data_IF_567900021180
#
_entry.id   IF_567900021180
#
_cell.length_a   1.000
_cell.length_b   1.000
_cell.length_c   1.000
_cell.angle_alpha   90.00
_cell.angle_beta   90.00
_cell.angle_gamma   90.00
#
_symmetry.space_group_name_H-M   'P 1'
#
loop_
_entity.id
_entity.type
_entity.pdbx_description
1 polymer ?
#
# COMPACT_ATOMS: atom_id res chain seq x y z
N UNK A 1 21.31 4.66 15.35
CA UNK A 1 20.95 3.75 13.91
C UNK A 1 20.00 3.88 13.43
N UNK A 2 18.57 3.97 14.36
CA UNK A 2 17.57 4.50 13.84
C UNK A 2 16.57 4.31 15.37
N UNK A 3 16.66 3.59 16.31
CA UNK A 3 16.09 3.74 17.69
C UNK A 3 16.87 4.85 18.30
N UNK A 4 17.95 4.99 17.68
CA UNK A 4 18.62 6.68 18.89
C UNK A 4 17.98 7.65 17.93
N UNK A 5 17.63 7.83 17.29
CA UNK A 5 16.82 9.00 16.73
C UNK A 5 15.38 8.98 16.62
N UNK A 6 14.51 7.64 16.94
CA UNK A 6 13.01 7.63 17.01
C UNK A 6 13.08 6.13 17.69
N UNK A 7 13.14 6.75 19.16
CA UNK A 7 12.83 5.65 20.17
C UNK A 7 11.53 4.98 20.01
N UNK A 8 10.53 5.38 19.74
CA UNK A 8 8.98 5.08 19.49
C UNK A 8 8.33 4.54 18.18
N UNK A 9 9.88 4.57 17.38
CA UNK A 9 9.47 3.91 15.85
C UNK A 9 9.37 2.60 16.28
N UNK A 10 7.77 1.94 15.30
CA UNK A 10 8.07 0.28 15.13
C UNK A 10 9.00 0.05 13.97
N UNK A 11 9.46 -1.49 14.21
CA UNK A 11 10.09 -1.64 12.85
C UNK A 11 9.05 -2.83 12.07
N UNK A 12 8.33 -2.49 10.79
CA UNK A 12 8.03 -3.14 10.08
C UNK A 12 8.53 -4.06 8.65
N UNK A 13 9.94 -3.87 9.35
CA UNK A 13 11.12 -4.90 7.94
C UNK A 13 11.08 -6.29 7.91
N UNK A 14 10.64 -6.92 6.68
CA UNK A 14 10.76 -8.11 6.61
C UNK A 14 11.64 -8.95 7.19
N UNK A 15 11.90 -9.54 7.84
CA UNK A 15 12.87 -10.71 8.24
C UNK A 15 12.95 -11.14 6.97
N UNK A 16 14.90 -11.84 6.97
CA UNK A 16 15.21 -12.52 6.32
C UNK A 16 15.33 -13.66 6.71
N UNK A 17 15.85 -14.69 5.77
CA UNK A 17 16.67 -15.67 6.17
C UNK A 17 17.40 -16.09 5.90
N UNK A 18 18.75 -17.00 6.43
CA UNK A 18 20.17 -16.66 6.18
C UNK A 18 20.18 -18.18 5.99
N UNK A 19 21.62 -19.08 5.45
CA UNK A 19 21.75 -20.56 4.63
C UNK A 19 21.94 -21.32 6.65
N UNK A 20 22.64 -20.28 7.61
CA UNK A 20 22.64 -21.04 8.78
C UNK A 20 21.68 -20.19 9.94
N UNK A 21 20.88 -18.98 9.75
CA UNK A 21 19.97 -18.68 10.61
C UNK A 21 18.59 -18.65 9.49
N UNK A 22 17.49 -20.04 9.72
CA UNK A 22 16.46 -20.10 9.30
C UNK A 22 15.45 -19.21 9.83
N UNK A 23 14.03 -18.78 9.66
CA UNK A 23 13.25 -18.11 9.83
C UNK A 23 12.48 -18.62 11.25
N UNK A 24 12.06 -18.56 12.42
CA UNK A 24 11.85 -19.18 13.43
C UNK A 24 9.67 -18.95 12.40
N UNK A 25 9.19 -20.16 13.16
CA UNK A 25 7.73 -20.35 12.75
C UNK A 25 6.64 -18.76 12.84
N UNK A 26 7.54 -17.76 14.39
CA UNK A 26 6.41 -16.70 14.42
C UNK A 26 6.79 -15.50 13.36
N UNK A 27 8.33 -15.60 13.18
CA UNK A 27 8.91 -14.68 12.02
C UNK A 27 8.29 -15.01 10.62
N UNK A 28 8.22 -15.99 10.25
CA UNK A 28 7.29 -16.69 9.52
C UNK A 28 5.93 -16.20 9.38
N UNK A 29 5.11 -16.37 9.84
CA UNK A 29 3.98 -15.58 10.29
C UNK A 29 3.69 -14.06 10.27
N UNK A 30 4.71 -13.22 10.52
CA UNK A 30 4.54 -11.74 11.12
C UNK A 30 5.03 -11.22 9.72
N UNK A 31 6.14 -11.81 8.85
CA UNK A 31 6.05 -11.90 7.02
C UNK A 31 4.89 -12.16 6.66
N UNK A 32 4.04 -13.06 6.53
CA UNK A 32 2.65 -13.61 5.68
C UNK A 32 2.04 -12.38 6.21
N UNK A 33 1.66 -11.80 7.48
CA UNK A 33 0.79 -11.08 7.12
C UNK A 33 1.16 -9.55 6.98
N UNK A 34 2.71 -9.33 6.92
CA UNK A 34 3.02 -7.81 6.37
C UNK A 34 2.88 -7.82 4.77
N UNK A 35 3.22 -9.64 3.99
CA UNK A 35 2.96 -9.05 3.19
C UNK A 35 1.47 -9.01 2.18
N UNK A 36 0.60 -9.52 2.86
CA UNK A 36 -1.06 -9.84 2.86
C UNK A 36 -1.10 -8.60 2.65
N UNK A 37 -1.21 -7.44 3.64
CA UNK A 37 -1.34 -6.28 3.67
C UNK A 37 -0.77 -5.28 2.71
N UNK A 38 0.84 -6.13 2.51
CA UNK A 38 1.54 -4.76 1.40
C UNK A 38 0.87 -5.10 -0.20
N UNK A 39 0.49 -6.54 -0.46
CA UNK A 39 0.23 -6.83 -1.59
C UNK A 39 -1.69 -5.93 -2.06
N UNK A 40 -2.50 -5.61 -0.94
CA UNK A 40 -3.42 -4.98 -1.25
C UNK A 40 -3.23 -3.25 -1.28
N UNK A 41 -2.10 -2.91 -0.87
CA UNK A 41 -1.54 -1.81 -0.94
C UNK A 41 -0.97 -1.34 -2.13
N UNK A 42 -0.26 -2.49 -2.56
CA UNK A 42 0.57 -2.46 -3.87
C UNK A 42 -0.52 -2.38 -5.08
N UNK A 43 -1.43 -3.10 -4.95
CA UNK A 43 -2.61 -2.83 -5.73
C UNK A 43 -3.08 -2.23 -6.30
N UNK A 44 -3.44 -1.42 -5.49
CA UNK A 44 -3.83 -0.03 -5.28
C UNK A 44 -3.30 1.05 -6.08
N UNK A 45 -1.69 1.19 -5.25
CA UNK A 45 -1.02 2.18 -6.52
C UNK A 45 -0.68 1.67 -7.70
N UNK A 46 -0.82 -0.19 -7.90
CA UNK A 46 -0.11 -0.01 -9.74
C UNK A 46 -1.44 0.50 -9.83
N UNK A 47 -3.51 0.22 -9.66
CA UNK A 47 -4.26 0.83 -10.08
C UNK A 47 -4.14 2.60 -10.49
N UNK A 48 -3.63 3.49 -9.13
CA UNK A 48 -3.55 4.34 -9.46
C UNK A 48 -2.08 5.02 -10.66
N UNK A 49 -1.32 4.09 -10.46
CA UNK A 49 0.13 4.69 -11.33
C UNK A 49 -0.04 4.11 -12.56
N UNK A 50 -0.62 3.30 -12.53
CA UNK A 50 -0.21 2.44 -13.97
C UNK A 50 -1.63 2.56 -14.92
N UNK A 51 -3.17 2.59 -14.38
CA UNK A 51 -4.42 2.83 -14.95
C UNK A 51 -5.11 4.41 -15.02
N UNK A 52 -4.36 4.93 -13.86
CA UNK A 52 -4.63 6.70 -13.88
C UNK A 52 -3.60 7.66 -14.49
N UNK A 53 -2.63 6.89 -14.23
CA UNK A 53 -1.30 7.44 -14.65
C UNK A 53 -0.68 8.62 -13.89
N UNK A 54 -1.35 8.96 -12.74
CA UNK A 54 -0.06 9.21 -11.42
C UNK A 54 0.79 9.23 -11.12
N UNK A 55 1.92 9.14 -11.97
CA UNK A 55 3.55 8.47 -12.47
C UNK A 55 4.01 9.85 -11.87
N UNK A 56 3.52 11.19 -11.56
CA UNK A 56 4.40 12.57 -11.52
C UNK A 56 3.20 13.77 -11.16
N UNK A 57 3.95 14.51 -10.37
CA UNK A 57 2.82 15.77 -9.66
C UNK A 57 2.58 16.54 -10.72
N UNK A 58 1.19 16.94 -11.05
CA UNK A 58 0.48 17.66 -12.32
C UNK A 58 0.87 19.18 -12.20
N UNK A 59 0.71 19.48 -10.25
CA UNK A 59 0.21 20.90 -10.38
C UNK A 59 1.41 21.38 -9.36
N UNK A 60 1.79 22.79 -9.37
CA UNK A 60 2.68 23.68 -8.24
C UNK A 60 2.02 23.62 -7.13
N UNK A 61 2.61 23.21 -6.02
CA UNK A 61 1.89 23.44 -4.43
C UNK A 61 1.78 22.32 -4.13
N UNK A 62 1.68 22.20 -2.90
CA UNK A 62 1.61 20.38 -2.11
C UNK A 62 -0.65 20.25 -2.03
N UNK A 63 -0.48 21.85 -1.45
CA UNK A 63 -2.02 21.77 -1.54
C UNK A 63 -3.10 20.89 -2.39
N UNK A 64 -2.38 21.59 -3.87
CA UNK A 64 -3.42 21.45 -5.42
C UNK A 64 -2.81 19.69 -5.38
N UNK A 65 -1.92 19.27 -5.45
CA UNK A 65 -1.34 18.07 -5.53
C UNK A 65 -2.22 17.15 -4.19
N UNK A 66 -2.40 17.10 -3.32
CA UNK A 66 -2.78 16.86 -2.29
C UNK A 66 -4.73 16.33 -2.58
N UNK A 67 -5.21 17.10 -3.20
CA UNK A 67 -6.46 17.23 -3.52
C UNK A 67 -6.62 16.88 -4.85
N UNK A 68 -5.58 16.61 -5.68
CA UNK A 68 -5.70 15.96 -6.76
C UNK A 68 -5.52 14.34 -6.63
N UNK A 69 -4.64 13.88 -5.88
CA UNK A 69 -4.53 12.75 -4.90
C UNK A 69 -5.57 12.27 -4.43
N UNK A 70 -6.11 13.02 -3.29
CA UNK A 70 -7.44 12.63 -3.28
C UNK A 70 -8.80 12.31 -3.78
N UNK A 71 -8.67 13.43 -5.06
CA UNK A 71 -10.00 12.26 -5.97
C UNK A 71 -9.34 11.42 -6.87
N UNK A 72 -7.98 11.17 -6.97
CA UNK A 72 -7.76 10.31 -7.56
C UNK A 72 -7.97 8.83 -6.97
N UNK A 73 -7.80 8.87 -5.57
CA UNK A 73 -7.68 7.69 -4.92
C UNK A 73 -9.07 7.46 -4.73
N UNK A 74 -10.30 8.62 -4.56
CA UNK A 74 -11.50 8.10 -4.60
C UNK A 74 -12.24 7.36 -5.51
N UNK A 75 -11.28 7.81 -7.26
CA UNK A 75 -11.54 6.93 -8.05
C UNK A 75 -11.29 5.77 -8.38
N UNK A 76 -9.90 5.08 -7.99
CA UNK A 76 -9.48 4.34 -7.24
C UNK A 76 -10.33 3.48 -6.90
N UNK A 77 -11.06 3.61 -5.63
CA UNK A 77 -11.78 2.98 -5.01
C UNK A 77 -12.68 2.88 -5.53
N UNK A 78 -13.87 3.50 -6.74
CA UNK A 78 -14.68 3.11 -7.35
C UNK A 78 -14.71 1.90 -8.20
N UNK A 79 -12.91 1.85 -8.88
CA UNK A 79 -12.50 1.11 -10.03
C UNK A 79 -13.02 -0.61 -9.18
N UNK A 80 -11.85 -0.41 -7.82
CA UNK A 80 -11.72 -1.71 -7.32
C UNK A 80 -13.18 -2.19 -6.71
N UNK A 81 -13.97 -1.52 -6.49
CA UNK A 81 -15.76 -1.84 -6.22
C UNK A 81 -16.36 -2.29 -7.01
N UNK A 82 -15.96 -2.09 -8.52
CA UNK A 82 -16.95 -2.43 -9.44
C UNK A 82 -17.86 -3.21 -9.46
N UNK A 83 -17.10 -4.12 -9.12
CA UNK A 83 -17.68 -5.65 -9.46
C UNK A 83 -18.82 -6.26 -8.42
N UNK A 84 -18.42 -5.40 -7.33
CA UNK A 84 -19.60 -5.18 -6.04
C UNK A 84 -20.54 -4.29 -6.12
N UNK A 85 -20.44 -3.04 -6.69
CA UNK A 85 -21.17 -2.00 -6.95
C UNK A 85 -22.17 -2.58 -7.99
N UNK A 86 -21.76 -3.52 -9.23
CA UNK A 86 -22.74 -4.07 -9.99
C UNK A 86 -23.33 -4.80 -9.72
N UNK A 87 -23.19 -5.33 -8.93
CA UNK A 87 -24.04 -6.66 -8.23
C UNK A 87 -24.97 -6.40 -7.30
N UNK A 88 -24.70 -5.27 -6.83
CA UNK A 88 -25.34 -4.50 -5.50
C UNK A 88 -26.68 -3.93 -6.84
N UNK A 89 -26.36 -3.16 -8.11
CA UNK A 89 -27.01 -2.27 -9.02
C UNK A 89 -28.24 -3.15 -9.74
N UNK A 90 -28.02 -4.78 -9.50
CA UNK A 90 -28.72 -5.78 -10.10
C UNK A 90 -29.48 -6.71 -9.55
N UNK A 91 -29.32 -5.98 -8.12
CA UNK A 91 -30.32 -6.67 -7.14
C UNK A 91 -31.71 -5.43 -6.77
#
# INVERSE_FOLDING_TARGET
>A
MLAEYAPQAQDFTHARAYRNAPLTEEDKRKNRTKSKVRARVEHVFRVLKCQFGLTRVRYRGLKKNANHLFAAFALVNIVLMKRRLLRISQA
#
